data_IF_700626837520
#
_entry.id   IF_700626837520
#
_cell.length_a   1.000
_cell.length_b   1.000
_cell.length_c   1.000
_cell.angle_alpha   90.00
_cell.angle_beta   90.00
_cell.angle_gamma   90.00
#
_symmetry.space_group_name_H-M   'P 1'
#
loop_
_entity.id
_entity.type
_entity.pdbx_description
1 polymer ?
#
# COMPACT_ATOMS: atom_id res chain seq x y z
N UNK A 1 -27.90 -1.50 36.02
CA UNK A 1 -27.23 -1.36 35.11
C UNK A 1 -26.43 -2.46 34.46
N UNK A 2 -27.17 -2.68 32.65
CA UNK A 2 -27.28 -3.66 32.16
C UNK A 2 -25.38 -3.81 31.46
N UNK A 3 -24.46 -4.76 32.04
CA UNK A 3 -23.52 -5.30 31.19
C UNK A 3 -23.60 -5.40 29.81
N UNK A 4 -22.59 -5.48 29.04
CA UNK A 4 -22.45 -5.59 27.67
C UNK A 4 -21.10 -5.78 27.20
N UNK A 5 -21.36 -6.80 26.48
CA UNK A 5 -19.74 -7.50 25.32
C UNK A 5 -19.41 -6.52 24.82
N UNK A 6 -17.78 -6.36 24.96
CA UNK A 6 -17.75 -5.51 23.67
C UNK A 6 -17.39 -6.01 22.63
N UNK A 7 -17.54 -5.27 21.08
CA UNK A 7 -17.36 -6.23 19.69
C UNK A 7 -16.05 -6.49 19.43
N UNK A 8 -15.04 -5.73 19.96
CA UNK A 8 -13.49 -5.77 20.22
C UNK A 8 -12.87 -6.82 20.73
N UNK A 9 -12.96 -7.01 22.07
CA UNK A 9 -12.65 -8.03 23.34
C UNK A 9 -12.95 -9.20 23.67
N UNK A 10 -14.79 -9.05 23.74
CA UNK A 10 -15.49 -9.84 24.37
C UNK A 10 -16.06 -9.30 25.52
N UNK A 11 -14.85 -8.62 26.42
CA UNK A 11 -15.30 -7.83 27.67
C UNK A 11 -16.14 -7.18 28.25
N UNK A 12 -17.09 -8.04 29.03
CA UNK A 12 -18.49 -7.02 29.82
C UNK A 12 -17.82 -5.74 30.41
N UNK A 13 -18.55 -4.80 29.40
CA UNK A 13 -18.17 -3.40 30.14
C UNK A 13 -19.81 -2.54 30.13
N UNK A 14 -19.63 -1.45 31.25
CA UNK A 14 -21.25 -0.95 31.57
C UNK A 14 -20.94 0.35 30.27
N UNK A 15 -22.11 0.15 29.42
CA UNK A 15 -22.12 1.51 28.56
C UNK A 15 -22.27 2.99 29.50
N UNK A 16 -21.92 3.86 28.94
CA UNK A 16 -22.40 5.14 29.68
C UNK A 16 -23.65 5.90 29.21
N UNK A 17 -24.47 6.47 30.64
CA UNK A 17 -25.48 6.75 30.09
C UNK A 17 -25.68 7.64 29.51
N UNK A 18 -24.68 8.36 29.03
CA UNK A 18 -24.82 9.68 27.67
C UNK A 18 -25.25 8.13 26.47
N UNK A 19 -24.57 7.39 26.39
CA UNK A 19 -24.30 6.45 25.24
C UNK A 19 -24.74 5.21 25.32
N UNK A 20 -26.41 4.90 25.95
CA UNK A 20 -26.71 3.67 25.81
C UNK A 20 -26.32 2.78 24.63
N UNK A 21 -26.45 2.59 23.57
CA UNK A 21 -26.05 2.34 22.58
C UNK A 21 -24.12 1.60 22.28
N UNK A 22 -23.77 2.06 23.07
CA UNK A 22 -22.40 1.87 23.44
C UNK A 22 -22.19 0.66 22.75
N UNK A 23 -21.00 0.09 21.80
CA UNK A 23 -20.92 -1.22 21.21
C UNK A 23 -19.31 -1.44 21.45
N UNK A 24 -18.46 -0.63 21.63
CA UNK A 24 -16.66 -0.80 22.64
C UNK A 24 -16.41 -0.28 23.66
N UNK A 25 -16.17 -1.23 24.43
CA UNK A 25 -15.23 -0.70 25.64
C UNK A 25 -14.61 0.05 25.91
N UNK A 26 -14.21 1.16 27.23
CA UNK A 26 -13.10 2.42 26.97
C UNK A 26 -11.99 2.39 26.88
N UNK A 27 -11.71 0.60 26.80
CA UNK A 27 -10.05 0.14 26.18
C UNK A 27 -9.66 1.20 24.91
N UNK A 28 -8.44 1.62 25.33
CA UNK A 28 -7.78 2.42 23.88
C UNK A 28 -7.79 1.60 22.49
N UNK A 29 -7.32 0.17 23.15
CA UNK A 29 -7.16 -0.71 21.89
C UNK A 29 -8.92 -0.40 21.03
N UNK A 30 -9.68 -0.95 22.02
CA UNK A 30 -10.92 -1.33 21.78
C UNK A 30 -11.74 0.24 20.69
N UNK A 31 -11.64 1.48 21.41
CA UNK A 31 -11.78 2.24 20.49
C UNK A 31 -10.65 2.63 19.24
N UNK A 32 -9.65 2.08 19.17
CA UNK A 32 -9.00 2.78 18.04
C UNK A 32 -9.67 1.50 17.11
N UNK A 33 -10.13 0.34 17.39
CA UNK A 33 -10.29 -0.78 16.17
C UNK A 33 -12.07 -0.15 16.26
N UNK A 34 -12.62 0.65 16.69
CA UNK A 34 -13.78 1.53 16.48
C UNK A 34 -13.58 2.21 15.48
N UNK A 35 -12.51 3.45 15.70
CA UNK A 35 -12.57 4.57 14.99
C UNK A 35 -12.11 4.04 13.45
N UNK A 36 -10.67 2.78 13.86
CA UNK A 36 -10.89 1.99 12.53
C UNK A 36 -11.80 1.31 11.22
N UNK A 37 -12.74 0.77 11.61
CA UNK A 37 -13.86 0.60 11.69
C UNK A 37 -14.40 1.54 10.84
N UNK A 38 -15.06 2.48 11.42
CA UNK A 38 -15.60 3.69 11.03
C UNK A 38 -15.14 4.29 10.09
N UNK A 39 -13.45 4.46 10.23
CA UNK A 39 -13.38 5.05 8.77
C UNK A 39 -12.77 3.93 7.65
N UNK A 40 -12.94 3.09 7.71
CA UNK A 40 -13.16 1.81 6.77
C UNK A 40 -14.47 1.80 6.12
N UNK A 41 -15.58 2.15 6.60
CA UNK A 41 -16.77 1.87 6.18
C UNK A 41 -16.78 3.38 5.79
N UNK A 42 -16.33 4.44 6.19
CA UNK A 42 -16.79 5.97 5.58
C UNK A 42 -16.02 6.07 4.47
N UNK A 43 -14.83 5.50 4.26
CA UNK A 43 -13.94 5.45 3.11
C UNK A 43 -14.43 4.71 2.00
N UNK A 44 -15.76 3.43 2.50
CA UNK A 44 -16.16 2.79 1.05
C UNK A 44 -17.52 3.21 0.56
N UNK A 45 -17.86 4.35 1.78
CA UNK A 45 -19.71 3.95 1.15
C UNK A 45 -19.15 6.07 0.85
N UNK A 46 -18.39 6.50 1.19
CA UNK A 46 -18.99 7.99 1.21
C UNK A 46 -17.58 8.67 0.25
N UNK A 47 -18.12 8.30 -1.05
CA UNK A 47 -17.11 8.72 -2.42
C UNK A 47 -16.41 10.89 -2.09
N UNK A 48 -18.03 11.31 -1.71
CA UNK A 48 -17.42 12.70 -1.12
C UNK A 48 -16.40 13.10 -0.27
N UNK A 49 -16.55 12.31 0.83
CA UNK A 49 -15.79 12.10 1.97
C UNK A 49 -13.76 11.36 1.93
N UNK A 50 -13.79 10.72 0.62
CA UNK A 50 -12.74 9.82 0.32
C UNK A 50 -11.92 11.06 -0.70
N UNK A 51 -12.46 11.83 -1.53
CA UNK A 51 -12.61 12.73 -2.36
C UNK A 51 -11.73 14.22 -1.78
N UNK A 52 -12.67 14.35 -0.72
CA UNK A 52 -12.06 15.61 0.37
C UNK A 52 -10.81 15.22 1.36
N UNK A 53 -10.70 14.03 1.63
CA UNK A 53 -9.26 13.25 2.08
C UNK A 53 -8.32 13.61 1.28
N UNK A 54 -8.53 12.88 0.06
CA UNK A 54 -7.33 13.15 -1.06
C UNK A 54 -7.24 14.58 -1.56
N UNK A 55 -8.10 15.58 -1.03
CA UNK A 55 -7.75 16.53 -1.65
C UNK A 55 -6.88 17.34 -0.02
N UNK A 56 -7.67 17.14 0.68
CA UNK A 56 -6.98 17.82 1.91
C UNK A 56 -5.76 17.22 2.19
N UNK A 57 -5.12 16.07 2.02
CA UNK A 57 -3.35 15.55 1.41
C UNK A 57 -2.86 15.93 0.73
N UNK A 58 -3.62 16.33 -0.58
CA UNK A 58 -2.56 16.96 -1.31
C UNK A 58 -2.48 18.80 -1.13
N UNK A 59 -3.38 19.04 -0.74
CA UNK A 59 -3.12 20.10 -0.45
C UNK A 59 -1.98 20.42 0.69
N UNK A 60 -1.78 19.45 1.66
CA UNK A 60 -1.04 19.54 2.82
C UNK A 60 0.46 19.85 2.28
N UNK A 61 0.44 18.33 1.69
CA UNK A 61 1.79 17.47 0.71
C UNK A 61 2.79 19.04 0.17
N UNK A 62 1.62 19.76 -0.82
CA UNK A 62 2.09 21.11 -1.46
C UNK A 62 2.44 22.09 -0.65
N UNK A 63 1.82 22.62 0.34
CA UNK A 63 1.92 23.50 1.64
C UNK A 63 3.45 23.17 2.01
N UNK A 64 4.05 21.59 2.41
CA UNK A 64 4.88 21.11 3.20
C UNK A 64 5.74 20.27 2.31
N UNK A 65 6.26 20.90 1.12
CA UNK A 65 6.74 19.54 0.58
C UNK A 65 8.46 18.73 0.60
N UNK A 66 8.68 19.71 2.04
CA UNK A 66 10.13 18.93 2.79
C UNK A 66 9.79 18.90 4.07
N UNK A 67 8.85 18.57 4.57
CA UNK A 67 7.99 17.94 5.84
C UNK A 67 8.65 16.41 6.14
N UNK A 68 8.64 15.42 4.93
CA UNK A 68 8.83 13.76 5.01
C UNK A 68 10.19 13.76 5.02
N UNK A 69 10.60 14.64 4.55
CA UNK A 69 12.48 14.63 4.35
C UNK A 69 13.26 15.29 6.10
N UNK A 70 12.31 16.22 6.41
CA UNK A 70 12.89 16.90 7.55
C UNK A 70 12.35 16.07 8.38
N UNK A 71 11.08 15.62 9.11
CA UNK A 71 10.67 14.35 9.94
C UNK A 71 11.53 13.13 9.68
N UNK A 72 11.83 12.38 8.61
CA UNK A 72 13.02 11.29 8.76
C UNK A 72 14.78 11.62 9.04
N UNK A 73 14.91 12.80 8.94
CA UNK A 73 16.16 13.82 9.47
C UNK A 73 16.31 13.84 10.67
N UNK A 74 14.93 14.07 11.40
CA UNK A 74 14.97 14.26 12.76
C UNK A 74 14.41 12.71 13.71
N UNK A 75 14.08 12.02 12.82
CA UNK A 75 13.99 10.84 13.64
C UNK A 75 14.37 9.81 13.18
N UNK A 76 15.61 9.72 13.32
CA UNK A 76 16.50 8.32 12.73
C UNK A 76 16.16 6.62 13.21
N UNK A 77 16.04 7.22 14.87
CA UNK A 77 15.10 5.70 15.37
C UNK A 77 13.73 5.30 14.67
N UNK A 78 13.00 6.10 14.20
CA UNK A 78 11.63 5.69 13.54
C UNK A 78 12.03 4.72 11.73
N UNK A 79 13.03 5.97 11.49
CA UNK A 79 13.67 5.45 10.00
C UNK A 79 14.15 3.58 10.12
N UNK A 80 15.62 3.75 10.99
CA UNK A 80 15.20 2.21 11.37
C UNK A 80 14.58 1.27 11.70
N UNK A 81 13.63 1.64 12.62
CA UNK A 81 13.09 0.62 13.12
C UNK A 81 11.85 0.27 11.95
N UNK A 82 11.51 1.33 10.78
CA UNK A 82 10.43 1.03 9.96
C UNK A 82 11.04 0.17 8.88
N UNK A 83 12.84 0.23 8.13
CA UNK A 83 13.11 -0.64 7.47
C UNK A 83 13.56 -2.15 8.20
N UNK A 84 13.52 -2.28 9.25
CA UNK A 84 13.86 -3.42 9.90
C UNK A 84 12.22 -4.35 9.86
N UNK A 85 11.33 -3.38 10.19
CA UNK A 85 10.02 -4.05 9.74
C UNK A 85 9.88 -4.97 8.58
N UNK A 86 9.86 -3.88 7.22
CA UNK A 86 10.10 -3.94 6.03
C UNK A 86 10.92 -4.94 5.22
N UNK A 87 12.01 -5.20 6.26
CA UNK A 87 13.14 -6.72 5.81
C UNK A 87 13.08 -7.89 6.18
N UNK A 88 11.92 -7.64 7.70
CA UNK A 88 11.61 -9.24 8.60
C UNK A 88 10.30 -9.35 7.77
N UNK A 89 9.62 -8.34 7.45
CA UNK A 89 8.17 -9.00 6.67
C UNK A 89 8.76 -10.34 5.76
N UNK A 90 8.29 -11.35 5.54
CA UNK A 90 8.60 -12.08 4.34
C UNK A 90 7.52 -11.58 3.15
N UNK A 91 8.70 -11.66 1.70
CA UNK A 91 7.58 -11.21 0.66
C UNK A 91 6.63 -11.92 0.37
N UNK A 92 5.33 -11.76 1.22
CA UNK A 92 4.17 -12.64 0.73
C UNK A 92 3.64 -12.72 -0.32
N UNK A 93 4.67 -14.10 -0.69
CA UNK A 93 3.45 -14.33 -1.77
C UNK A 93 2.37 -13.72 -2.95
N UNK A 94 3.13 -12.86 -3.83
CA UNK A 94 2.13 -12.41 -5.16
C UNK A 94 0.53 -12.41 -5.04
N UNK A 95 0.23 -12.29 -4.19
CA UNK A 95 -1.42 -12.69 -3.74
C UNK A 95 -2.15 -11.00 -3.28
N UNK A 96 -1.57 -10.53 -1.97
CA UNK A 96 -3.01 -9.54 -1.18
C UNK A 96 -2.07 -8.49 -1.39
N UNK A 97 -1.24 -7.68 -1.90
CA UNK A 97 -0.50 -6.36 -1.84
C UNK A 97 -1.45 -5.66 -2.27
N UNK A 98 -2.10 -4.31 -1.60
CA UNK A 98 -2.75 -3.50 -2.00
C UNK A 98 -1.68 -2.05 -2.61
N UNK A 99 -1.08 -3.01 -3.76
CA UNK A 99 -0.42 -2.19 -4.96
C UNK A 99 -0.47 -2.36 -6.11
N UNK A 100 -1.65 -1.63 -6.74
CA UNK A 100 -2.70 -1.92 -8.02
C UNK A 100 -1.40 -1.98 -9.03
N UNK A 101 -0.10 -1.17 -9.09
CA UNK A 101 0.67 -1.56 -9.81
C UNK A 101 1.98 -2.48 -9.62
N UNK A 102 1.97 -3.80 -9.38
CA UNK A 102 2.33 -4.88 -9.06
C UNK A 102 1.75 -5.63 -10.34
N UNK A 103 2.85 -5.59 -11.51
CA UNK A 103 2.84 -6.72 -12.57
C UNK A 103 2.65 -8.08 -11.75
N UNK A 104 2.47 -9.26 -12.21
CA UNK A 104 2.40 -10.17 -11.93
C UNK A 104 3.65 -11.08 -11.98
N UNK A 105 4.94 -10.48 -12.54
CA UNK A 105 5.76 -10.76 -13.38
C UNK A 105 6.66 -11.03 -11.80
N UNK A 106 7.68 -12.50 -11.87
CA UNK A 106 8.56 -12.34 -11.06
C UNK A 106 9.16 -11.15 -10.77
N UNK A 107 10.34 -11.17 -9.19
CA UNK A 107 11.39 -10.34 -9.45
C UNK A 107 12.85 -10.94 -10.44
N UNK A 108 13.08 -10.39 -10.95
CA UNK A 108 14.13 -10.76 -12.01
C UNK A 108 14.85 -9.73 -13.52
N UNK A 109 15.36 -10.42 -13.83
CA UNK A 109 15.86 -9.56 -15.24
C UNK A 109 15.02 -10.19 -16.41
N UNK A 110 14.64 -8.93 -16.99
CA UNK A 110 13.58 -9.00 -18.43
C UNK A 110 14.45 -8.61 -19.69
N UNK A 111 14.01 -9.32 -20.89
CA UNK A 111 14.02 -8.56 -22.37
C UNK A 111 13.22 -7.98 -22.58
N UNK A 112 12.37 -6.88 -23.18
CA UNK A 112 11.99 -6.11 -24.20
C UNK A 112 11.82 -6.27 -24.75
N UNK A 113 11.04 -7.13 -25.88
CA UNK A 113 11.09 -7.21 -27.11
C UNK A 113 10.28 -6.55 -27.79
N UNK A 114 10.26 -6.48 -29.12
CA UNK A 114 8.77 -5.96 -30.25
C UNK A 114 8.42 -7.29 -30.71
N UNK A 115 6.84 -7.45 -30.08
CA UNK A 115 6.20 -8.35 -30.87
C UNK A 115 5.71 -7.91 -31.88
N UNK A 116 5.86 -9.03 -33.20
CA UNK A 116 5.37 -8.69 -34.62
C UNK A 116 3.49 -8.64 -34.15
N UNK A 117 2.86 -7.54 -34.45
CA UNK A 117 1.90 -7.50 -34.20
C UNK A 117 0.80 -7.87 -35.84
N UNK A 118 0.20 -8.40 -35.50
CA UNK A 118 -1.08 -9.42 -36.46
C UNK A 118 -2.33 -8.04 -36.89
N UNK A 119 -1.31 -7.66 -38.45
CA UNK A 119 -2.31 -6.90 -39.11
C UNK A 119 -3.06 -5.40 -38.67
N UNK A 120 -2.56 -4.41 -39.24
CA UNK A 120 -3.59 -3.28 -39.47
C UNK A 120 -3.33 -2.29 -38.55
N UNK A 121 -3.02 -1.00 -39.27
CA UNK A 121 -3.51 0.65 -38.61
C UNK A 121 -2.54 1.25 -37.50
N UNK A 122 -1.77 1.96 -37.48
CA UNK A 122 -0.66 2.48 -36.01
C UNK A 122 -1.15 3.12 -35.78
N UNK A 123 -2.13 3.74 -34.55
CA UNK A 123 -1.83 5.03 -33.32
C UNK A 123 -1.22 4.44 -32.68
N UNK A 124 0.41 4.74 -32.63
CA UNK A 124 1.40 4.98 -31.73
C UNK A 124 2.02 3.86 -30.51
N UNK A 125 0.83 2.85 -30.55
CA UNK A 125 1.54 1.97 -29.52
C UNK A 125 1.87 0.59 -30.25
N UNK A 126 3.02 0.30 -29.49
CA UNK A 126 4.00 -1.00 -29.97
C UNK A 126 3.39 -1.77 -28.54
N UNK A 127 3.32 -2.96 -29.36
CA UNK A 127 3.51 -4.39 -28.71
C UNK A 127 4.57 -4.86 -28.07
N UNK A 128 4.65 -4.98 -27.06
CA UNK A 128 5.77 -5.39 -26.68
C UNK A 128 5.96 -6.87 -25.73
N UNK A 129 6.69 -7.87 -25.78
CA UNK A 129 6.97 -9.17 -24.86
C UNK A 129 7.71 -8.78 -24.16
N UNK A 130 7.63 -9.30 -23.14
CA UNK A 130 8.57 -9.09 -21.60
C UNK A 130 8.88 -10.56 -21.10
N UNK A 131 10.18 -10.94 -21.90
CA UNK A 131 10.54 -12.26 -21.19
C UNK A 131 11.34 -12.45 -20.00
N UNK A 132 11.99 -13.20 -19.27
CA UNK A 132 12.76 -13.47 -18.16
C UNK A 132 14.01 -13.93 -18.70
N UNK A 133 15.56 -13.13 -18.58
CA UNK A 133 16.71 -13.19 -19.04
C UNK A 133 17.04 -14.58 -18.20
N UNK A 134 17.29 -15.72 -18.96
CA UNK A 134 17.76 -16.70 -18.33
C UNK A 134 18.93 -16.78 -18.00
N UNK A 135 19.47 -15.86 -16.67
CA UNK A 135 20.59 -16.39 -15.68
C UNK A 135 21.95 -17.42 -16.18
N UNK A 136 20.97 -18.49 -16.37
CA UNK A 136 22.03 -19.87 -16.64
C UNK A 136 22.12 -20.26 -18.13
N UNK A 137 21.57 -19.09 -18.70
CA UNK A 137 21.86 -19.55 -20.24
C UNK A 137 23.68 -19.54 -20.55
N UNK A 138 24.04 -20.35 -21.00
CA UNK A 138 25.68 -20.29 -21.64
C UNK A 138 25.77 -19.22 -22.91
N UNK A 139 24.63 -18.42 -23.61
CA UNK A 139 24.90 -17.70 -25.02
C UNK A 139 25.31 -16.11 -24.44
N UNK A 140 25.78 -15.74 -23.47
CA UNK A 140 26.26 -14.65 -22.96
C UNK A 140 27.89 -15.45 -23.53
N UNK A 141 28.66 -14.84 -24.96
CA UNK A 141 29.55 -14.30 -24.89
C UNK A 141 29.25 -12.37 -24.97
N UNK A 142 29.73 -11.48 -24.48
CA UNK A 142 29.57 -10.26 -24.20
C UNK A 142 29.78 -9.44 -25.42
N UNK A 143 28.86 -8.40 -25.18
CA UNK A 143 28.63 -7.43 -26.26
C UNK A 143 27.91 -5.94 -25.82
N UNK A 144 28.34 -6.06 -24.15
CA UNK A 144 28.10 -4.77 -23.81
C UNK A 144 29.31 -3.80 -24.67
N UNK A 145 29.47 -3.20 -25.49
CA UNK A 145 30.11 -1.88 -25.90
C UNK A 145 29.42 -0.73 -25.96
N UNK A 146 30.00 0.27 -24.74
CA UNK A 146 29.34 1.69 -24.32
C UNK A 146 29.80 2.50 -26.08
N UNK A 147 29.05 3.19 -26.14
CA UNK A 147 29.42 4.46 -27.24
C UNK A 147 29.01 5.46 -27.00
N UNK A 148 29.85 6.30 -26.28
CA UNK A 148 29.94 7.61 -26.06
C UNK A 148 29.46 8.29 -26.98
#
# INVERSE_FOLDING_TARGET
MALKPCICCGDLFEPRPQTPHQTYCSSSTCQRARKRQWQREKLSTDPDYRDNQRDAQRAWQKRHPDYWRQYRSDHPDYVARNRAQHRDQPQSSFGDFAKMDVSPIAPGLYWIRLAAAPGREPKASWLVAIEPVCVDCPCKKDACKERT
#
